data_IF_784588306144
#
_entry.id   IF_784588306144
#
_cell.length_a   1.000
_cell.length_b   1.000
_cell.length_c   1.000
_cell.angle_alpha   90.00
_cell.angle_beta   90.00
_cell.angle_gamma   90.00
#
_symmetry.space_group_name_H-M   'P 1'
#
loop_
_entity.id
_entity.type
_entity.pdbx_description
1 polymer ?
#
# COMPACT_ATOMS: atom_id res chain seq x y z
N UNK A 1 4.09 -5.21 -20.90
CA UNK A 1 4.28 -5.64 -19.84
C UNK A 1 3.45 -6.21 -19.56
N UNK A 2 3.76 -7.35 -18.86
CA UNK A 2 2.04 -7.83 -18.51
C UNK A 2 1.62 -7.58 -17.01
N UNK A 3 -0.39 -7.30 -17.22
CA UNK A 3 -0.34 -7.02 -16.00
C UNK A 3 -0.38 -7.95 -15.07
N UNK A 4 -0.50 -9.32 -15.45
CA UNK A 4 -0.50 -10.52 -14.43
C UNK A 4 0.52 -10.58 -13.46
N UNK A 5 1.48 -9.84 -13.26
CA UNK A 5 2.63 -9.97 -11.95
C UNK A 5 2.39 -9.41 -10.92
N UNK A 6 0.88 -8.55 -10.60
CA UNK A 6 0.53 -7.62 -9.76
C UNK A 6 -0.17 -8.81 -8.46
N UNK A 7 -0.79 -9.94 -8.87
CA UNK A 7 -2.04 -10.47 -8.43
C UNK A 7 -1.08 -12.12 -7.55
N UNK A 8 0.57 -12.47 -7.76
CA UNK A 8 0.93 -13.45 -7.69
C UNK A 8 1.23 -14.08 -6.06
N UNK A 9 0.87 -13.15 -5.31
CA UNK A 9 0.58 -13.17 -3.98
C UNK A 9 -0.91 -11.90 -2.93
N UNK A 10 -1.70 -12.53 -4.25
CA UNK A 10 -3.19 -12.03 -3.29
C UNK A 10 -3.96 -13.40 -3.14
N UNK A 11 -4.79 -13.44 -1.91
CA UNK A 11 -5.77 -14.02 -1.39
C UNK A 11 -6.97 -14.29 -2.61
N UNK A 12 -7.67 -15.41 -2.31
CA UNK A 12 -9.41 -15.34 -3.31
C UNK A 12 -10.08 -14.25 -2.50
N UNK A 13 -10.57 -13.18 -3.38
CA UNK A 13 -11.22 -11.96 -3.34
C UNK A 13 -10.11 -10.33 -2.82
N UNK A 14 -9.05 -10.84 -2.97
CA UNK A 14 -8.23 -9.52 -2.57
C UNK A 14 -8.12 -9.14 -4.31
N UNK A 15 -8.02 -7.97 -4.15
CA UNK A 15 -8.06 -7.11 -5.00
C UNK A 15 -6.78 -5.85 -4.92
N UNK A 16 -5.52 -5.99 -5.92
CA UNK A 16 -4.30 -4.28 -5.83
C UNK A 16 -5.60 -3.27 -6.33
N UNK A 17 -5.48 -1.97 -5.62
CA UNK A 17 -5.93 -1.01 -6.12
C UNK A 17 -5.24 -0.07 -6.59
N UNK A 18 -4.02 0.08 -5.99
CA UNK A 18 -2.79 0.81 -6.11
C UNK A 18 -1.54 0.13 -6.00
N UNK A 19 -0.81 0.69 -7.12
CA UNK A 19 0.79 0.05 -6.63
C UNK A 19 1.85 1.17 -6.93
N UNK A 20 2.98 1.16 -6.59
CA UNK A 20 3.83 1.90 -7.18
C UNK A 20 5.50 0.95 -7.20
N UNK A 21 6.73 1.16 -6.62
CA UNK A 21 7.81 -0.05 -7.14
C UNK A 21 7.49 -0.16 -5.61
N UNK A 22 7.68 0.26 -4.77
CA UNK A 22 7.98 -0.35 -2.65
C UNK A 22 6.74 -0.82 -2.30
N UNK A 23 5.26 -0.81 -2.61
CA UNK A 23 4.25 -1.08 -1.67
C UNK A 23 2.84 -0.87 -2.47
N UNK A 24 1.60 -1.65 -2.31
CA UNK A 24 0.33 -1.87 -2.36
C UNK A 24 -0.76 -1.61 -1.90
N UNK A 25 -1.60 -0.92 -2.04
CA UNK A 25 -3.06 -0.82 -1.60
C UNK A 25 -4.03 -1.74 -2.29
N UNK A 26 -4.59 -2.40 -1.09
CA UNK A 26 -5.47 -3.38 -1.12
C UNK A 26 -6.65 -3.39 -0.68
N UNK A 27 -7.56 -4.08 -1.19
CA UNK A 27 -9.06 -4.18 -0.51
C UNK A 27 -9.70 -4.92 0.57
N UNK A 28 -8.07 -5.58 1.00
CA UNK A 28 -8.25 -6.15 2.29
C UNK A 28 -7.13 -5.97 2.68
N UNK A 29 -6.83 -6.44 4.50
CA UNK A 29 -5.71 -6.25 5.48
C UNK A 29 -4.80 -7.51 4.71
N UNK A 30 -3.71 -7.46 4.72
CA UNK A 30 -2.66 -8.11 4.20
C UNK A 30 -1.84 -8.30 5.77
N UNK A 31 -2.00 -9.60 6.39
CA UNK A 31 -0.95 -9.63 7.44
C UNK A 31 0.36 -10.22 6.88
N UNK A 32 0.47 -10.08 5.19
CA UNK A 32 1.91 -10.63 5.61
C UNK A 32 2.83 -9.34 4.56
N UNK A 33 4.01 -9.20 5.56
CA UNK A 33 4.98 -8.73 5.51
C UNK A 33 5.97 -9.63 4.83
N UNK A 34 6.31 -9.31 3.72
CA UNK A 34 7.35 -10.09 3.10
C UNK A 34 8.86 -10.15 4.06
N UNK A 35 8.82 -11.28 3.91
CA UNK A 35 10.19 -11.82 4.79
C UNK A 35 11.32 -11.20 4.08
N UNK A 36 11.32 -11.25 2.62
CA UNK A 36 12.41 -11.18 1.92
C UNK A 36 12.49 -10.08 1.04
N UNK A 37 12.08 -8.65 1.23
CA UNK A 37 12.47 -7.58 0.86
C UNK A 37 11.32 -7.76 -0.50
N UNK A 38 10.14 -7.44 -0.06
CA UNK A 38 8.91 -7.53 -0.83
C UNK A 38 8.17 -6.15 -1.07
N UNK A 39 7.22 -6.31 -1.54
CA UNK A 39 6.33 -5.04 -1.79
C UNK A 39 5.45 -5.22 -0.22
N UNK A 40 5.55 -3.78 0.35
CA UNK A 40 4.87 -3.31 1.98
C UNK A 40 3.38 -3.59 1.08
N UNK A 41 2.49 -3.87 1.64
CA UNK A 41 0.99 -3.79 1.80
C UNK A 41 0.10 -2.74 3.02
N UNK A 42 -0.57 -2.35 2.44
CA UNK A 42 -1.78 -1.07 2.71
C UNK A 42 -2.82 -1.47 2.47
N UNK A 43 -3.97 -1.69 3.83
CA UNK A 43 -5.09 -1.52 3.72
C UNK A 43 -5.83 -0.21 3.18
N UNK A 44 -6.33 -0.45 2.19
CA UNK A 44 -7.44 1.37 1.69
C UNK A 44 -8.20 1.82 2.81
N UNK A 45 -8.68 1.20 4.43
CA UNK A 45 -9.34 1.92 4.71
C UNK A 45 -7.89 2.21 5.97
N UNK A 46 -6.96 1.65 6.20
CA UNK A 46 -6.11 2.31 7.17
C UNK A 46 -5.03 3.87 6.36
N UNK A 47 -5.22 3.52 4.86
CA UNK A 47 -4.48 4.66 4.10
C UNK A 47 -4.63 6.14 4.74
N UNK A 48 -5.37 6.26 5.13
CA UNK A 48 -5.58 7.59 5.99
C UNK A 48 -5.01 7.54 6.96
N UNK A 49 -4.62 6.25 8.05
CA UNK A 49 -4.17 7.20 9.46
C UNK A 49 -2.66 7.81 9.39
N UNK A 50 -2.80 8.60 10.22
CA UNK A 50 -1.33 9.21 10.38
C UNK A 50 -0.54 8.62 11.06
N UNK A 51 0.04 7.31 11.17
CA UNK A 51 1.05 6.67 11.46
C UNK A 51 1.93 6.17 10.44
N UNK A 52 1.49 6.34 9.46
CA UNK A 52 2.48 6.02 8.20
C UNK A 52 3.29 6.62 7.59
N UNK A 53 3.47 7.94 7.60
CA UNK A 53 4.89 8.80 7.35
C UNK A 53 5.81 8.34 8.34
N UNK A 54 5.34 8.11 9.89
CA UNK A 54 6.65 7.89 10.98
C UNK A 54 6.94 6.55 10.56
N UNK A 55 5.52 5.35 10.55
CA UNK A 55 6.29 3.98 10.22
C UNK A 55 7.18 3.80 9.20
N UNK A 56 6.77 4.04 8.12
CA UNK A 56 7.82 4.03 6.85
C UNK A 56 9.15 5.00 7.18
N UNK A 57 9.36 5.93 7.96
CA UNK A 57 10.45 6.42 8.25
C UNK A 57 11.38 5.54 8.86
N UNK A 58 10.80 4.82 9.61
CA UNK A 58 11.71 3.80 11.04
C UNK A 58 12.13 2.30 10.07
N UNK A 59 11.80 2.33 8.47
CA UNK A 59 12.41 1.38 8.04
C UNK A 59 13.86 1.34 7.22
N UNK A 60 14.00 2.31 7.17
CA UNK A 60 15.24 2.82 6.58
C UNK A 60 15.54 1.77 5.48
N UNK A 61 14.70 1.18 4.49
CA UNK A 61 15.12 0.65 3.91
C UNK A 61 13.96 1.46 2.48
N UNK A 62 13.18 2.04 2.99
CA UNK A 62 11.87 3.25 1.83
C UNK A 62 12.48 4.60 1.70
N UNK A 63 12.51 4.46 0.66
CA UNK A 63 12.53 6.28 -0.19
C UNK A 63 11.32 7.31 0.62
N UNK A 64 11.21 7.54 2.05
CA UNK A 64 10.50 8.68 2.35
C UNK A 64 9.90 9.60 1.60
N UNK A 65 10.68 10.60 0.33
CA UNK A 65 10.12 11.45 -0.54
C UNK A 65 9.39 10.40 -1.25
N UNK A 66 9.74 9.64 -2.27
CA UNK A 66 8.83 8.41 -2.56
C UNK A 66 7.88 8.03 -2.41
N UNK A 67 7.47 7.56 -0.89
CA UNK A 67 6.88 7.20 -0.42
C UNK A 67 5.23 8.18 0.29
N UNK A 68 6.15 9.32 0.41
CA UNK A 68 4.89 10.50 0.78
C UNK A 68 4.20 10.93 -0.71
N UNK A 69 5.37 10.90 -2.10
CA UNK A 69 3.98 11.62 -3.10
C UNK A 69 3.19 9.97 -3.42
N UNK A 70 3.93 9.32 -2.62
CA UNK A 70 2.80 7.86 -3.59
C UNK A 70 1.55 7.56 -2.11
N UNK A 71 1.55 7.89 -0.98
CA UNK A 71 0.56 8.17 -0.18
C UNK A 71 0.09 9.24 -0.46
N UNK A 72 0.34 10.20 -0.77
CA UNK A 72 -0.62 11.20 -1.39
C UNK A 72 -1.24 11.29 -2.02
N UNK A 73 -0.65 10.33 -3.59
CA UNK A 73 -1.32 10.03 -5.07
C UNK A 73 -2.85 8.61 -4.70
N UNK A 74 -2.23 7.57 -3.82
CA UNK A 74 -3.47 7.23 -3.11
C UNK A 74 -4.21 7.56 -2.26
N UNK A 75 -3.96 8.20 -1.13
CA UNK A 75 -5.45 8.92 -1.12
C UNK A 75 -6.19 9.80 -2.01
N UNK A 76 -5.39 10.42 -3.01
CA UNK A 76 -6.21 10.96 -3.60
C UNK A 76 -7.70 10.07 -4.39
N UNK A 77 -7.00 9.13 -4.92
CA UNK A 77 -7.76 7.71 -5.65
C UNK A 77 -8.85 7.03 -4.70
N UNK A 78 -8.17 6.87 -3.45
CA UNK A 78 -8.80 5.84 -2.77
C UNK A 78 -9.46 7.57 -1.49
N UNK A 79 -10.31 8.45 -1.62
CA UNK A 79 -11.41 9.36 -0.64
C UNK A 79 -11.43 8.76 0.58
N UNK A 80 -11.37 9.14 1.15
CA UNK A 80 -11.91 8.43 2.82
C UNK A 80 -13.38 8.74 2.77
N UNK A 81 -13.88 7.37 2.93
CA UNK A 81 -15.55 7.14 2.70
C UNK A 81 -15.96 7.56 4.56
N UNK A 82 -16.07 9.40 4.76
CA UNK A 82 -16.92 9.63 5.60
C UNK A 82 -18.38 9.39 4.95
N UNK A 83 -18.94 8.26 5.77
CA UNK A 83 -20.24 7.85 6.36
C UNK A 83 -21.03 9.57 6.54
N UNK A 84 -21.37 10.20 5.97
CA UNK A 84 -22.30 11.05 6.00
C UNK A 84 -23.72 10.75 7.03
#
# INVERSE_FOLDING_TARGET
MSRDDDNRNLLQGEVVLWSNKQWRVTNLVLEQVPEDGGWYYIYASDLHRDMWPDHMREKGWVDFSSFMEALTKARELHPLRIAA
#
